data_IF_434062562089
#
_entry.id   IF_434062562089
#
_cell.length_a   1.000
_cell.length_b   1.000
_cell.length_c   1.000
_cell.angle_alpha   90.00
_cell.angle_beta   90.00
_cell.angle_gamma   90.00
#
_symmetry.space_group_name_H-M   'P 1'
#
loop_
_entity.id
_entity.type
_entity.pdbx_description
1 polymer ?
#
# COMPACT_ATOMS: atom_id res chain seq x y z
N UNK A 1 -43.57 -7.88 21.52
CA UNK A 1 -43.51 -6.91 20.19
C UNK A 1 -42.37 -5.86 20.52
N UNK A 2 -42.09 -5.72 22.22
CA UNK A 2 -40.70 -5.15 22.54
C UNK A 2 -39.48 -6.11 22.27
N UNK A 3 -39.62 -7.10 22.71
CA UNK A 3 -38.18 -7.97 22.54
C UNK A 3 -38.08 -8.69 20.94
N UNK A 4 -38.58 -8.67 19.67
CA UNK A 4 -38.11 -8.30 18.27
C UNK A 4 -38.20 -7.05 18.05
N UNK A 5 -38.40 -5.71 18.60
CA UNK A 5 -37.58 -4.13 18.40
C UNK A 5 -36.44 -4.46 19.29
N UNK A 6 -35.97 -5.20 19.89
CA UNK A 6 -34.88 -4.73 20.84
C UNK A 6 -33.64 -5.68 20.09
N UNK A 7 -34.15 -6.99 19.53
CA UNK A 7 -33.22 -7.36 18.47
C UNK A 7 -33.03 -7.39 16.89
N UNK A 8 -34.08 -6.01 16.81
CA UNK A 8 -33.77 -5.88 15.28
C UNK A 8 -32.84 -4.36 15.81
N UNK A 9 -33.18 -3.69 16.56
CA UNK A 9 -31.80 -2.50 17.33
C UNK A 9 -30.48 -3.44 17.00
N UNK A 10 -30.24 -4.46 18.04
CA UNK A 10 -29.09 -5.15 17.92
C UNK A 10 -28.44 -5.59 16.50
N UNK A 11 -29.01 -5.89 15.85
CA UNK A 11 -29.24 -6.29 14.60
C UNK A 11 -28.43 -5.23 13.59
N UNK A 12 -28.94 -3.63 13.59
CA UNK A 12 -29.07 -2.91 13.01
C UNK A 12 -27.36 -1.97 13.47
N UNK A 13 -26.54 -2.55 14.81
CA UNK A 13 -25.79 -2.03 15.19
C UNK A 13 -24.78 -2.99 15.23
N UNK A 14 -24.76 -3.75 14.56
CA UNK A 14 -23.73 -4.59 14.02
C UNK A 14 -23.41 -4.34 12.55
N UNK A 15 -23.82 -3.66 11.91
CA UNK A 15 -23.73 -3.15 10.78
C UNK A 15 -23.04 -1.71 10.71
N UNK A 16 -21.89 -1.72 11.51
CA UNK A 16 -21.31 -0.34 11.15
C UNK A 16 -20.63 -0.54 9.63
N UNK A 17 -20.75 0.71 8.79
CA UNK A 17 -20.59 0.86 7.49
C UNK A 17 -19.05 0.89 7.54
N UNK A 18 -18.29 0.03 7.51
CA UNK A 18 -16.68 -0.29 7.21
C UNK A 18 -16.03 1.19 6.25
N UNK A 19 -16.28 2.22 6.84
CA UNK A 19 -15.82 3.26 5.94
C UNK A 19 -14.26 2.79 5.46
N UNK A 20 -14.49 2.56 4.35
CA UNK A 20 -13.24 2.85 3.39
C UNK A 20 -12.52 4.25 4.01
N UNK A 21 -11.34 3.65 4.60
CA UNK A 21 -11.26 4.74 5.03
C UNK A 21 -9.99 5.34 3.75
N UNK A 22 -10.08 6.77 3.61
CA UNK A 22 -9.05 6.93 1.88
C UNK A 22 -7.52 6.71 2.95
N UNK A 23 -7.26 5.60 2.22
CA UNK A 23 -5.95 5.18 2.60
C UNK A 23 -5.32 6.50 2.09
N UNK A 24 -4.34 7.18 3.04
CA UNK A 24 -3.23 7.82 2.76
C UNK A 24 -2.21 7.54 1.86
N UNK A 25 -2.12 7.85 0.60
CA UNK A 25 -0.97 7.12 -0.19
C UNK A 25 0.53 7.52 0.41
N UNK A 26 1.13 6.32 1.02
CA UNK A 26 2.67 6.12 1.55
C UNK A 26 3.74 6.86 0.54
N UNK A 27 4.81 7.24 1.60
CA UNK A 27 5.95 7.35 0.74
C UNK A 27 7.09 6.39 1.26
N UNK A 28 7.76 5.34 0.62
CA UNK A 28 8.82 4.53 0.78
C UNK A 28 10.07 4.45 -0.22
N UNK A 29 11.25 4.69 0.25
CA UNK A 29 12.57 4.94 0.26
C UNK A 29 12.93 3.33 -0.32
N UNK A 30 13.80 3.75 -1.56
CA UNK A 30 14.51 2.50 -1.95
C UNK A 30 16.04 2.88 -2.41
N UNK A 31 16.81 3.38 -1.43
CA UNK A 31 17.36 2.24 -0.72
C UNK A 31 16.91 3.22 0.43
N UNK A 32 16.71 2.52 2.12
CA UNK A 32 15.74 3.67 3.04
C UNK A 32 15.08 2.69 3.74
N UNK A 33 13.73 2.42 3.27
CA UNK A 33 12.61 1.77 4.13
C UNK A 33 12.91 0.58 3.72
N UNK A 34 13.52 0.27 2.13
CA UNK A 34 13.46 -1.04 1.76
C UNK A 34 15.01 -1.25 0.73
N UNK A 35 15.49 -1.83 0.90
CA UNK A 35 16.68 -2.23 0.28
C UNK A 35 16.46 -2.37 -1.37
N UNK A 36 16.03 -3.24 -1.92
CA UNK A 36 15.18 -3.15 -3.27
C UNK A 36 13.78 -2.81 -3.30
N UNK A 37 13.93 -2.51 -4.81
CA UNK A 37 12.22 -2.43 -5.37
C UNK A 37 11.25 -3.16 -5.09
N UNK A 38 12.10 -5.05 -5.35
CA UNK A 38 10.69 -5.84 -5.37
C UNK A 38 10.41 -5.96 -3.57
N UNK A 39 11.72 -6.06 -2.74
CA UNK A 39 11.12 -5.79 -1.45
C UNK A 39 9.35 -5.33 -0.35
N UNK A 40 10.01 -3.72 -1.47
CA UNK A 40 9.21 -2.81 -1.25
C UNK A 40 7.95 -2.98 -1.92
N UNK A 41 7.60 -3.70 -3.01
CA UNK A 41 6.82 -4.23 -3.83
C UNK A 41 5.67 -5.38 -2.95
N UNK A 42 6.40 -6.15 -2.50
CA UNK A 42 6.19 -7.48 -1.68
C UNK A 42 5.42 -7.18 0.07
N UNK A 43 6.01 -6.04 0.70
CA UNK A 43 5.74 -6.38 1.50
C UNK A 43 4.29 -5.40 1.95
N UNK A 44 3.68 -5.72 3.05
CA UNK A 44 2.23 -5.67 3.24
C UNK A 44 1.97 -4.13 3.66
N UNK A 45 2.50 -3.28 4.34
CA UNK A 45 2.45 -2.35 4.54
C UNK A 45 2.70 -1.38 3.14
N UNK A 46 3.34 -1.52 2.20
CA UNK A 46 3.30 -0.66 1.21
C UNK A 46 1.81 -1.00 0.37
N UNK A 47 0.67 -0.43 0.06
CA UNK A 47 -0.45 -0.35 -0.29
C UNK A 47 -0.85 -0.10 -1.76
N UNK A 48 -1.46 -0.21 -2.56
CA UNK A 48 -2.54 0.42 -3.67
C UNK A 48 -2.45 2.30 -3.37
N UNK A 49 -1.50 2.92 -4.37
CA UNK A 49 -1.42 3.84 -3.92
C UNK A 49 -0.36 4.82 -3.45
N UNK A 50 0.66 4.08 -3.15
CA UNK A 50 1.33 4.36 -2.37
C UNK A 50 2.51 5.07 -3.54
N UNK A 51 3.70 5.75 -3.04
CA UNK A 51 4.79 5.96 -3.78
C UNK A 51 5.43 5.30 -3.20
N UNK A 52 6.65 5.08 -4.34
CA UNK A 52 8.56 4.39 -4.11
C UNK A 52 9.38 5.31 -4.74
N UNK A 53 10.17 6.03 -3.99
CA UNK A 53 11.16 6.77 -4.27
C UNK A 53 12.16 6.17 -4.32
N UNK A 54 12.99 5.46 -5.57
CA UNK A 54 14.15 5.21 -6.12
C UNK A 54 15.13 5.99 -5.80
N UNK A 55 15.87 6.00 -4.80
CA UNK A 55 16.93 7.12 -4.85
C UNK A 55 18.23 6.75 -5.94
N UNK A 56 19.49 7.71 -5.85
CA UNK A 56 20.66 7.32 -6.37
C UNK A 56 20.91 5.97 -6.38
N UNK A 57 21.85 5.03 -7.59
CA UNK A 57 22.16 3.88 -7.81
C UNK A 57 21.71 2.75 -8.65
N UNK A 58 22.34 1.80 -8.93
CA UNK A 58 21.68 1.00 -9.66
C UNK A 58 21.21 -0.24 -8.84
N UNK A 59 19.76 -0.43 -9.42
CA UNK A 59 18.42 -1.47 -9.11
C UNK A 59 17.99 -2.46 -9.67
N UNK A 60 17.99 -3.69 -9.34
CA UNK A 60 17.27 -4.34 -10.30
C UNK A 60 15.63 -3.87 -10.75
N UNK A 61 15.12 -4.24 -11.69
CA UNK A 61 13.57 -4.28 -11.80
C UNK A 61 12.86 -5.09 -11.09
N UNK A 62 11.86 -4.59 -11.40
CA UNK A 62 10.70 -5.76 -10.36
C UNK A 62 9.35 -5.77 -10.81
N UNK A 63 8.61 -6.93 -10.48
CA UNK A 63 7.26 -7.23 -10.85
C UNK A 63 6.77 -6.68 -10.09
N UNK A 64 5.65 -5.82 -10.66
CA UNK A 64 4.82 -4.87 -10.18
C UNK A 64 3.51 -5.52 -10.06
N UNK A 65 3.27 -5.85 -8.96
CA UNK A 65 2.10 -6.31 -8.65
C UNK A 65 0.66 -5.21 -7.67
N UNK A 66 1.24 -4.51 -7.31
CA UNK A 66 0.77 -3.34 -6.86
C UNK A 66 -0.13 -1.90 -7.63
N UNK A 67 -0.61 -1.62 -7.50
CA UNK A 67 -1.03 0.03 -7.94
C UNK A 67 -0.22 1.01 -7.25
N UNK A 68 1.30 0.53 -7.51
CA UNK A 68 2.25 2.02 -6.93
C UNK A 68 2.72 3.06 -7.73
N UNK A 69 3.33 4.22 -7.28
CA UNK A 69 4.00 5.00 -8.55
C UNK A 69 5.33 4.54 -8.03
N UNK A 70 6.27 4.29 -8.88
CA UNK A 70 7.77 4.34 -8.70
C UNK A 70 8.55 5.32 -9.20
N UNK A 71 9.52 6.84 -8.45
CA UNK A 71 9.83 7.49 -8.94
C UNK A 71 11.03 7.50 -8.62
N UNK A 72 12.19 6.87 -10.10
CA UNK A 72 13.31 7.46 -9.51
C UNK A 72 14.08 8.76 -8.75
N UNK A 73 14.82 9.27 -8.02
CA UNK A 73 15.70 10.75 -7.78
C UNK A 73 17.35 10.29 -7.89
N UNK A 74 17.78 11.61 -8.43
CA UNK A 74 19.06 11.41 -8.24
C UNK A 74 19.94 11.00 -9.00
N UNK A 75 20.15 10.15 -10.46
CA UNK A 75 19.91 9.23 -11.00
C UNK A 75 19.82 7.61 -10.74
N UNK A 76 18.52 7.70 -10.22
CA UNK A 76 18.60 6.38 -10.32
C UNK A 76 18.46 5.46 -11.75
N UNK A 77 19.55 4.22 -11.56
CA UNK A 77 19.35 3.39 -13.10
C UNK A 77 18.52 2.05 -12.68
N UNK A 78 17.58 1.35 -13.18
CA UNK A 78 17.34 -0.12 -13.36
C UNK A 78 17.48 -0.58 -14.27
N UNK A 79 17.98 -1.38 -14.55
CA UNK A 79 19.09 -1.58 -16.03
C UNK A 79 18.76 -3.43 -15.71
N UNK A 80 17.96 -4.31 -14.55
CA UNK A 80 18.63 -5.54 -14.63
C UNK A 80 16.78 -5.97 -13.99
N UNK A 81 15.98 -6.28 -14.82
CA UNK A 81 14.86 -6.74 -14.44
C UNK A 81 14.59 -8.40 -14.55
N UNK A 82 13.13 -8.35 -14.34
CA UNK A 82 12.99 -10.47 -14.41
C UNK A 82 12.63 -10.19 -15.65
#
# INVERSE_FOLDING_TARGET
MKKLMLVLVLLALLVVPSTAMAEESGVWYVPGDFATIQDAIDDSAVVDGDTIWVGPGNFAGAEVTKSVTIKGEGQAVIDSGP
#
